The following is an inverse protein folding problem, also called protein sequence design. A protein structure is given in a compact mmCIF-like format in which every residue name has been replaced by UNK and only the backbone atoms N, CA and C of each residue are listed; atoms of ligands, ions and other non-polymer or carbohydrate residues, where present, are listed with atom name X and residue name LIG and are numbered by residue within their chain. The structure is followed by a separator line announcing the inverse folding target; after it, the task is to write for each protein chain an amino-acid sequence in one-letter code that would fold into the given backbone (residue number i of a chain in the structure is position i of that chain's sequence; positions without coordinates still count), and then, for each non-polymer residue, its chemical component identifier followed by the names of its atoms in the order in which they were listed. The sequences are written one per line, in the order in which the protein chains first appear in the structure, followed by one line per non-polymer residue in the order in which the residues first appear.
data_IF_938444046376
#
_entry.id   IF_938444046376
#
_cell.length_a   1.000
_cell.length_b   1.000
_cell.length_c   1.000
_cell.angle_alpha   90.00
_cell.angle_beta   90.00
_cell.angle_gamma   90.00
#
_symmetry.space_group_name_H-M   'P 1'
#
loop_
_entity.id
_entity.type
_entity.pdbx_description
1 polymer ?
#
# COMPACT_ATOMS: atom_id res chain seq x y z
N UNK A 1 28.61 -76.65 3.31
CA UNK A 1 28.28 -75.32 3.13
C UNK A 1 28.59 -73.94 3.95
N UNK A 2 29.17 -72.87 3.44
CA UNK A 2 29.79 -71.80 4.05
C UNK A 2 29.39 -70.64 3.93
N UNK A 3 28.98 -70.06 5.37
CA UNK A 3 28.44 -69.00 5.62
C UNK A 3 29.56 -67.79 5.59
N UNK A 4 29.42 -67.15 5.07
CA UNK A 4 30.14 -65.90 4.94
C UNK A 4 29.96 -64.92 5.77
N UNK A 5 31.16 -64.38 5.64
CA UNK A 5 31.79 -63.22 7.24
C UNK A 5 31.07 -62.13 6.52
N UNK A 6 30.45 -60.80 7.26
CA UNK A 6 30.16 -59.70 6.94
C UNK A 6 30.14 -58.87 7.88
N UNK A 7 31.82 -58.09 7.38
CA UNK A 7 32.04 -56.98 8.35
C UNK A 7 31.63 -55.58 8.64
N UNK A 8 31.19 -55.12 10.05
CA UNK A 8 31.04 -54.31 10.71
C UNK A 8 31.67 -52.59 9.97
N UNK A 9 31.59 -52.14 9.59
CA UNK A 9 32.30 -50.58 9.02
C UNK A 9 32.58 -49.70 10.73
N UNK A 10 34.04 -49.23 9.86
CA UNK A 10 34.72 -48.71 10.94
C UNK A 10 34.09 -46.64 10.82
N UNK A 11 34.10 -46.12 12.38
CA UNK A 11 33.88 -44.61 12.27
C UNK A 11 34.76 -43.84 11.40
N UNK A 12 34.27 -43.01 10.53
CA UNK A 12 35.25 -41.74 9.85
C UNK A 12 35.27 -40.64 10.83
N UNK A 13 36.93 -40.03 10.58
CA UNK A 13 37.04 -39.09 11.50
C UNK A 13 36.84 -37.77 10.83
N UNK A 14 35.62 -37.01 11.52
CA UNK A 14 35.27 -35.84 11.20
C UNK A 14 36.30 -35.00 11.32
N UNK A 15 36.72 -34.45 10.68
CA UNK A 15 38.16 -33.27 11.43
C UNK A 15 37.40 -31.63 11.23
N UNK A 16 37.69 -31.00 12.67
CA UNK A 16 36.34 -30.28 12.71
C UNK A 16 37.73 -29.08 12.06
N UNK A 17 36.45 -27.70 11.65
CA UNK A 17 37.21 -26.44 11.00
C UNK A 17 37.96 -25.86 11.99
N UNK A 18 39.13 -25.28 11.35
CA UNK A 18 39.77 -24.61 12.04
C UNK A 18 39.13 -22.64 12.17
N UNK A 19 40.05 -21.92 12.89
CA UNK A 19 39.87 -20.60 13.28
C UNK A 19 40.57 -19.84 12.38
N UNK A 20 40.09 -19.57 11.45
CA UNK A 20 40.35 -19.02 9.76
C UNK A 20 38.49 -18.57 8.72
N UNK A 21 37.50 -18.81 9.45
CA UNK A 21 36.28 -18.55 8.87
C UNK A 21 35.94 -17.40 9.40
N UNK A 22 36.58 -16.70 10.19
CA UNK A 22 35.84 -15.22 11.03
C UNK A 22 36.07 -14.16 10.33
N UNK A 23 36.48 -13.07 9.37
CA UNK A 23 35.94 -12.38 8.96
C UNK A 23 36.07 -11.68 7.25
N UNK A 24 34.48 -11.33 7.32
CA UNK A 24 34.92 -10.15 6.18
C UNK A 24 32.78 -9.88 6.27
N UNK A 25 32.51 -9.28 7.01
CA UNK A 25 30.84 -8.34 7.09
C UNK A 25 31.43 -7.47 6.62
N UNK A 26 30.64 -6.34 5.49
CA UNK A 26 30.20 -5.02 5.35
C UNK A 26 30.79 -4.46 3.52
N UNK A 27 30.29 -4.73 3.12
CA UNK A 27 29.77 -3.36 2.27
C UNK A 27 28.13 -3.36 1.81
N UNK A 28 27.75 -2.66 2.31
CA UNK A 28 25.86 -2.73 1.74
C UNK A 28 25.88 -1.86 0.39
N UNK A 29 25.57 -3.23 -0.26
CA UNK A 29 25.02 -2.64 -1.39
C UNK A 29 23.19 -2.82 -1.30
N UNK A 30 22.63 -2.63 -2.10
CA UNK A 30 21.19 -2.46 -2.09
C UNK A 30 21.02 -3.35 -3.13
N UNK A 31 20.21 -4.75 -2.71
CA UNK A 31 20.22 -5.54 -3.58
C UNK A 31 18.90 -5.63 -4.10
N UNK A 32 18.18 -4.52 -4.59
CA UNK A 32 16.83 -4.76 -5.23
C UNK A 32 16.95 -5.36 -6.57
N UNK A 33 16.47 -6.61 -6.34
CA UNK A 33 15.88 -7.36 -7.50
C UNK A 33 15.42 -6.72 -9.07
N UNK A 34 15.86 -6.77 -10.28
CA UNK A 34 15.85 -7.08 -11.20
C UNK A 34 14.64 -6.69 -11.72
N UNK A 35 13.32 -7.67 -10.91
CA UNK A 35 12.05 -7.58 -11.12
C UNK A 35 11.41 -6.44 -10.61
N UNK A 36 11.53 -5.92 -9.37
CA UNK A 36 11.75 -4.90 -8.80
C UNK A 36 11.18 -3.78 -9.46
N UNK A 37 12.94 -3.54 -9.98
CA UNK A 37 12.83 -2.36 -11.44
C UNK A 37 11.74 -2.72 -12.64
N UNK A 38 11.91 -3.80 -12.96
CA UNK A 38 10.94 -3.38 -13.83
C UNK A 38 9.20 -3.35 -14.02
N UNK A 39 8.67 -3.42 -13.12
CA UNK A 39 7.69 -3.68 -12.10
C UNK A 39 7.30 -1.99 -11.75
N UNK A 40 8.73 -1.63 -10.48
CA UNK A 40 8.35 0.05 -10.43
C UNK A 40 9.81 0.94 -10.50
N UNK A 41 9.79 1.15 -11.51
CA UNK A 41 11.70 2.15 -11.95
C UNK A 41 11.50 3.45 -10.98
N UNK A 42 12.53 2.97 -10.08
CA UNK A 42 12.67 4.52 -8.71
C UNK A 42 13.65 5.02 -9.34
N UNK A 43 13.25 6.48 -9.66
CA UNK A 43 14.50 7.55 -10.38
C UNK A 43 14.92 8.35 -8.91
N UNK A 44 16.06 7.95 -8.11
CA UNK A 44 16.32 8.38 -7.35
C UNK A 44 17.39 9.30 -7.99
N UNK A 45 17.36 11.07 -7.99
CA UNK A 45 18.27 11.78 -8.24
C UNK A 45 18.70 12.05 -6.94
N UNK A 46 20.49 11.93 -6.88
CA UNK A 46 21.12 11.86 -5.37
C UNK A 46 21.48 13.42 -6.23
N UNK A 47 21.21 14.46 -5.47
CA UNK A 47 21.56 16.09 -5.13
C UNK A 47 22.56 15.43 -3.72
N UNK A 48 24.07 15.75 -4.80
CA UNK A 48 25.26 15.49 -3.69
C UNK A 48 25.46 17.17 -3.01
N UNK A 49 25.03 18.06 -1.83
CA UNK A 49 25.68 18.96 -1.54
C UNK A 49 26.13 19.01 -0.19
N UNK A 50 27.38 18.67 0.00
CA UNK A 50 28.12 18.59 1.41
C UNK A 50 28.14 20.22 2.09
N UNK A 51 27.90 20.80 3.14
CA UNK A 51 28.57 21.45 3.97
C UNK A 51 27.83 22.34 5.08
N UNK A 52 28.08 22.79 6.04
CA UNK A 52 28.30 22.63 7.69
C UNK A 52 27.79 23.30 8.03
N UNK A 53 27.20 23.08 9.35
CA UNK A 53 26.56 24.28 10.53
C UNK A 53 26.90 25.34 10.89
N UNK A 54 26.25 26.74 11.05
CA UNK A 54 26.23 27.36 12.26
C UNK A 54 24.60 27.61 12.66
N UNK A 55 24.07 28.25 13.40
CA UNK A 55 23.66 29.21 14.49
C UNK A 55 22.68 29.82 13.67
N UNK A 56 20.97 29.67 14.12
CA UNK A 56 20.71 30.94 15.00
C UNK A 56 19.25 30.06 15.52
N UNK A 57 19.04 30.22 16.62
CA UNK A 57 17.21 31.06 17.62
C UNK A 57 15.80 30.87 16.97
N UNK A 58 15.26 30.00 17.62
CA UNK A 58 14.16 30.30 18.10
C UNK A 58 12.64 31.21 17.12
N UNK A 59 11.63 30.28 16.94
CA UNK A 59 10.71 30.46 16.82
C UNK A 59 9.44 29.45 16.76
N UNK A 60 8.74 28.41 17.41
CA UNK A 60 7.58 27.49 18.02
C UNK A 60 6.43 29.30 17.67
N UNK A 61 5.47 28.36 16.53
CA UNK A 61 4.42 28.26 17.65
C UNK A 61 3.30 26.88 17.07
N UNK A 62 3.00 25.92 17.77
CA UNK A 62 2.08 24.75 17.84
C UNK A 62 0.53 25.50 17.10
N UNK A 63 -0.06 24.73 16.32
CA UNK A 63 -1.39 25.12 15.58
C UNK A 63 -2.04 24.03 16.54
N UNK A 64 -2.64 24.11 17.62
CA UNK A 64 -3.77 23.29 18.31
C UNK A 64 -5.08 23.73 17.10
N UNK A 65 -5.62 22.77 16.81
CA UNK A 65 -6.98 22.59 16.37
C UNK A 65 -7.79 22.28 17.31
N UNK A 66 -8.67 23.15 18.16
CA UNK A 66 -9.45 22.69 19.30
C UNK A 66 -11.22 23.92 18.58
N UNK A 67 -11.58 22.97 18.19
CA UNK A 67 -13.10 23.31 18.14
C UNK A 67 -14.21 23.90 19.24
N UNK A 68 -14.19 24.97 19.06
CA UNK A 68 -15.47 25.77 20.36
C UNK A 68 -16.29 26.53 19.54
N UNK A 69 -17.49 26.57 20.29
CA UNK A 69 -18.87 26.62 19.73
C UNK A 69 -19.41 28.11 19.78
N UNK A 70 -20.23 28.46 19.73
CA UNK A 70 -21.29 30.21 20.19
C UNK A 70 -20.66 31.03 19.84
N UNK A 71 -21.19 32.39 19.77
CA UNK A 71 -22.58 33.15 19.52
C UNK A 71 -22.81 34.47 18.74
N UNK A 72 -23.99 34.99 18.79
CA UNK A 72 -24.55 35.88 17.61
C UNK A 72 -23.90 36.97 18.35
N UNK A 73 -23.77 38.32 17.53
CA UNK A 73 -24.53 39.48 17.99
C UNK A 73 -24.12 40.61 17.08
N UNK A 74 -25.77 41.22 16.74
CA UNK A 74 -25.59 42.13 15.34
C UNK A 74 -25.03 43.90 15.86
N UNK A 75 -25.50 44.53 14.48
CA UNK A 75 -25.87 45.76 14.47
C UNK A 75 -24.59 46.72 14.07
N UNK A 76 -24.25 47.19 12.53
CA UNK A 76 -24.88 48.61 11.61
C UNK A 76 -23.29 49.44 12.38
N UNK A 77 -23.22 50.76 11.07
CA UNK A 77 -23.33 51.05 10.02
C UNK A 77 -23.02 51.70 9.19
N UNK A 78 -23.05 51.79 8.10
CA UNK A 78 -22.87 53.18 7.01
C UNK A 78 -21.44 52.71 6.59
N UNK A 79 -20.98 53.42 4.82
CA UNK A 79 -21.61 54.03 4.37
C UNK A 79 -21.20 54.05 3.02
N UNK A 80 -22.30 54.38 1.79
CA UNK A 80 -22.45 54.11 0.11
C UNK A 80 -21.26 54.92 -0.22
N UNK A 81 -20.89 54.50 -1.49
CA UNK A 81 -20.56 55.26 -2.25
C UNK A 81 -20.52 54.26 -4.01
N UNK A 82 -21.72 54.61 -4.64
CA UNK A 82 -22.14 53.86 -6.17
C UNK A 82 -21.24 54.56 -7.11
N UNK A 83 -20.97 54.22 -8.24
CA UNK A 83 -21.15 53.84 -10.02
C UNK A 83 -21.06 53.57 -10.58
N UNK A 84 -21.42 53.26 -11.07
CA UNK A 84 -22.34 52.88 -12.69
C UNK A 84 -21.07 51.97 -13.45
N UNK A 85 -21.93 51.13 -14.24
CA UNK A 85 -21.22 50.06 -15.21
C UNK A 85 -21.49 51.18 -16.91
N UNK A 86 -20.83 50.74 -17.81
CA UNK A 86 -21.51 49.70 -19.00
C UNK A 86 -20.70 48.80 -19.63
N UNK A 87 -21.36 47.68 -20.10
CA UNK A 87 -20.44 46.70 -20.54
C UNK A 87 -21.24 47.28 -22.21
N UNK A 88 -20.50 47.11 -23.45
CA UNK A 88 -21.57 46.08 -23.87
C UNK A 88 -20.80 44.81 -25.05
N UNK A 89 -21.18 43.73 -25.39
CA UNK A 89 -21.08 43.18 -26.55
C UNK A 89 -20.56 41.81 -26.87
N UNK A 90 -21.52 40.70 -26.67
CA UNK A 90 -21.77 39.96 -27.37
C UNK A 90 -21.48 40.11 -28.85
N UNK A 91 -20.28 38.58 -28.79
CA UNK A 91 -20.46 38.17 -30.38
C UNK A 91 -19.43 36.33 -29.76
N UNK A 92 -20.34 35.55 -30.53
CA UNK A 92 -19.71 33.58 -30.76
C UNK A 92 -20.92 33.58 -32.46
N UNK A 93 -20.61 32.97 -33.45
CA UNK A 93 -19.58 31.85 -33.00
C UNK A 93 -19.08 31.94 -34.69
N UNK A 94 -17.87 30.91 -34.46
CA UNK A 94 -17.39 30.69 -36.00
C UNK A 94 -16.67 29.54 -35.98
N UNK A 95 -16.98 28.22 -36.75
CA UNK A 95 -16.33 26.97 -36.44
C UNK A 95 -15.15 27.35 -38.05
N UNK A 96 -13.84 27.19 -37.62
CA UNK A 96 -12.91 26.47 -38.55
C UNK A 96 -12.54 25.09 -38.34
N UNK A 97 -13.28 24.45 -39.55
CA UNK A 97 -12.97 23.06 -39.73
C UNK A 97 -11.73 22.73 -40.60
N UNK A 98 -11.01 22.30 -39.47
CA UNK A 98 -9.47 21.94 -40.36
C UNK A 98 -9.33 20.27 -40.09
N UNK A 99 -9.58 19.92 -41.82
CA UNK A 99 -9.32 17.92 -41.68
C UNK A 99 -7.96 18.04 -41.77
N UNK A 100 -7.24 16.78 -40.83
CA UNK A 100 -6.35 16.37 -41.67
C UNK A 100 -6.10 14.73 -41.41
N UNK A 101 -6.07 14.02 -42.26
CA UNK A 101 -6.41 13.03 -42.42
C UNK A 101 -5.19 11.66 -41.76
N UNK A 102 -5.68 11.05 -40.94
CA UNK A 102 -4.68 9.59 -41.28
C UNK A 102 -3.48 9.68 -41.49
N UNK A 103 -2.93 9.30 -39.97
CA UNK A 103 -1.50 8.52 -39.80
C UNK A 103 -1.74 6.93 -38.73
N UNK A 104 -2.33 6.08 -39.33
CA UNK A 104 -2.14 4.97 -38.51
C UNK A 104 -1.26 4.44 -38.25
N UNK A 105 -0.23 4.45 -37.38
CA UNK A 105 0.68 3.16 -36.95
C UNK A 105 0.17 2.76 -35.40
N UNK A 106 -0.44 1.62 -35.23
CA UNK A 106 -0.92 0.87 -34.33
C UNK A 106 0.02 0.48 -33.03
N UNK A 107 -0.83 1.11 -32.25
CA UNK A 107 -0.31 1.26 -30.67
C UNK A 107 -1.49 -0.33 -30.62
N UNK A 108 -0.75 -1.18 -30.20
CA UNK A 108 -1.55 -2.74 -30.11
C UNK A 108 -2.55 -2.67 -29.04
N UNK A 109 -3.70 -2.77 -29.41
CA UNK A 109 -4.75 -2.86 -28.22
C UNK A 109 -4.76 -4.08 -27.24
N UNK A 110 -3.65 -4.05 -26.83
CA UNK A 110 -3.53 -5.19 -25.42
C UNK A 110 -5.14 -5.03 -24.67
N UNK A 111 -5.98 -5.18 -25.59
CA UNK A 111 -7.34 -5.85 -24.93
C UNK A 111 -7.50 -6.94 -24.05
N UNK A 112 -7.67 -6.68 -22.66
CA UNK A 112 -7.49 -7.41 -21.63
C UNK A 112 -8.79 -8.55 -21.02
N UNK A 113 -9.23 -9.00 -22.38
CA UNK A 113 -10.37 -9.62 -22.54
C UNK A 113 -10.00 -10.89 -22.01
N UNK A 114 -10.02 -11.35 -20.94
CA UNK A 114 -10.35 -13.28 -20.77
C UNK A 114 -11.54 -13.73 -21.16
N UNK A 115 -12.08 -15.07 -21.80
CA UNK A 115 -12.84 -15.28 -22.21
C UNK A 115 -14.22 -14.89 -21.83
N UNK A 116 -14.36 -14.58 -20.54
CA UNK A 116 -15.77 -14.02 -20.06
C UNK A 116 -16.48 -12.63 -20.57
N UNK A 117 -15.75 -11.71 -21.29
CA UNK A 117 -16.20 -10.70 -21.80
C UNK A 117 -16.21 -9.42 -20.69
N UNK A 118 -15.63 -9.93 -19.82
CA UNK A 118 -15.26 -8.91 -19.21
C UNK A 118 -14.29 -8.14 -18.95
N UNK A 119 -14.53 -6.73 -19.30
CA UNK A 119 -13.13 -5.52 -19.44
C UNK A 119 -12.55 -5.47 -17.85
N UNK A 120 -11.32 -5.29 -17.33
CA UNK A 120 -10.66 -5.06 -16.44
C UNK A 120 -9.94 -3.95 -16.37
N UNK A 121 -8.96 -3.73 -15.58
CA UNK A 121 -7.83 -3.01 -15.08
C UNK A 121 -7.13 -3.66 -16.02
N UNK A 122 -5.93 -2.71 -16.32
CA UNK A 122 -4.65 -3.12 -17.32
C UNK A 122 -3.60 -4.00 -16.74
N UNK A 123 -3.66 -4.34 -15.24
CA UNK A 123 -2.93 -4.93 -14.35
C UNK A 123 -3.49 -6.45 -13.99
N UNK A 124 -5.17 -6.59 -14.79
CA UNK A 124 -4.93 -8.21 -14.81
C UNK A 124 -5.10 -8.26 -16.39
N UNK A 125 -4.42 -9.03 -16.14
CA UNK A 125 -4.08 -9.88 -17.66
C UNK A 125 -4.62 -11.15 -17.91
N UNK A 126 -4.50 -11.42 -19.33
CA UNK A 126 -5.15 -12.70 -19.66
C UNK A 126 -4.51 -13.87 -19.21
N UNK A 127 -3.29 -13.63 -18.94
CA UNK A 127 -2.28 -15.09 -17.93
C UNK A 127 -2.55 -14.40 -16.56
N UNK A 128 -3.30 -13.79 -15.70
CA UNK A 128 -3.00 -13.55 -14.63
C UNK A 128 -3.90 -14.68 -13.92
N UNK A 129 -3.33 -15.25 -12.64
CA UNK A 129 -3.74 -16.25 -11.69
C UNK A 129 -5.38 -15.96 -11.59
N UNK A 130 -6.27 -16.84 -11.23
CA UNK A 130 -7.32 -16.85 -11.09
C UNK A 130 -7.94 -16.04 -9.61
N UNK A 131 -6.29 -16.55 -8.62
CA UNK A 131 -6.83 -15.66 -7.29
C UNK A 131 -6.72 -14.10 -7.02
N UNK A 132 -6.13 -13.51 -8.38
CA UNK A 132 -5.45 -12.40 -8.36
C UNK A 132 -6.60 -11.84 -9.06
N UNK A 133 -7.14 -12.54 -10.08
CA UNK A 133 -8.43 -11.92 -10.49
C UNK A 133 -9.78 -11.59 -9.78
N UNK A 134 -9.64 -12.83 -9.07
CA UNK A 134 -10.91 -12.77 -7.81
C UNK A 134 -10.55 -11.45 -6.80
N UNK A 135 -9.28 -11.24 -6.53
CA UNK A 135 -8.67 -10.06 -5.71
C UNK A 135 -9.38 -8.75 -6.25
N UNK A 136 -9.08 -8.62 -7.24
CA UNK A 136 -9.25 -7.62 -8.36
C UNK A 136 -10.79 -7.46 -8.48
N UNK A 137 -11.40 -8.33 -9.05
CA UNK A 137 -13.39 -8.72 -8.85
C UNK A 137 -14.17 -8.56 -7.88
N UNK A 138 -13.16 -8.95 -6.32
CA UNK A 138 -14.43 -9.21 -5.56
C UNK A 138 -14.07 -8.19 -4.01
N UNK A 139 -12.88 -7.46 -4.15
CA UNK A 139 -12.11 -7.33 -2.94
C UNK A 139 -11.24 -5.46 -3.17
N UNK A 140 -10.81 -5.84 -4.09
CA UNK A 140 -9.95 -4.65 -4.31
C UNK A 140 -10.69 -3.55 -5.16
N UNK A 141 -10.55 -2.03 -4.03
CA UNK A 141 -11.66 -0.92 -4.60
C UNK A 141 -12.66 -0.74 -3.71
N UNK A 142 -12.49 -2.15 -2.74
CA UNK A 142 -14.30 -1.96 -2.28
C UNK A 142 -13.95 -1.43 -0.59
N UNK A 143 -14.68 -0.54 -0.24
CA UNK A 143 -14.42 -0.21 1.36
C UNK A 143 -14.04 -1.04 2.22
N UNK A 144 -13.56 -1.26 3.13
CA UNK A 144 -13.23 -2.00 4.26
C UNK A 144 -12.97 -1.10 5.38
N UNK A 145 -14.48 -1.69 6.30
CA UNK A 145 -14.00 -0.66 7.68
C UNK A 145 -13.61 -1.76 9.20
N UNK A 146 -13.47 -2.86 8.76
CA UNK A 146 -13.49 -4.19 10.05
C UNK A 146 -12.26 -3.91 9.98
N UNK A 147 -12.05 -3.89 11.58
CA UNK A 147 -10.16 -3.65 12.53
C UNK A 147 -9.41 -5.11 11.64
N UNK A 148 -9.91 -5.79 11.90
CA UNK A 148 -9.50 -6.96 11.87
C UNK A 148 -9.05 -7.36 9.99
N UNK A 149 -9.92 -7.06 9.24
CA UNK A 149 -9.63 -7.20 7.80
C UNK A 149 -8.43 -5.84 7.01
N UNK A 150 -8.92 -4.89 8.06
CA UNK A 150 -7.63 -3.33 7.84
C UNK A 150 -6.05 -3.85 8.03
N UNK A 151 -6.23 -4.90 9.08
CA UNK A 151 -4.66 -5.17 9.80
C UNK A 151 -4.28 -5.95 8.74
N UNK A 152 -4.64 -7.03 8.30
CA UNK A 152 -4.96 -8.10 7.23
C UNK A 152 -4.44 -7.19 6.12
N UNK A 153 -4.85 -6.48 5.33
CA UNK A 153 -4.66 -5.69 4.47
C UNK A 153 -3.75 -4.76 4.66
N UNK A 154 -3.06 -4.01 5.89
CA UNK A 154 -2.15 -3.73 5.85
C UNK A 154 -0.85 -4.52 5.98
N UNK A 155 -0.67 -5.63 6.73
CA UNK A 155 0.54 -6.74 6.88
C UNK A 155 0.69 -7.09 5.42
N UNK A 156 -0.25 -7.54 4.45
CA UNK A 156 -0.73 -7.93 3.46
C UNK A 156 0.14 -7.33 2.47
N UNK A 157 -0.27 -5.81 2.77
CA UNK A 157 0.52 -4.84 1.83
C UNK A 157 1.81 -4.92 1.68
N UNK A 158 2.31 -4.83 3.51
CA UNK A 158 3.68 -4.94 3.81
C UNK A 158 4.84 -5.92 2.87
N UNK A 159 3.98 -6.96 2.75
CA UNK A 159 4.42 -8.24 2.02
C UNK A 159 4.64 -7.54 0.48
N UNK A 160 4.40 -6.83 -0.10
CA UNK A 160 5.08 -6.45 -1.60
C UNK A 160 6.45 -6.52 -1.31
N UNK A 161 6.77 -5.62 -0.59
CA UNK A 161 8.58 -5.74 -0.65
C UNK A 161 8.98 -7.04 -0.77
N UNK A 162 8.69 -8.05 -0.74
CA UNK A 162 9.18 -9.51 -1.19
C UNK A 162 8.74 -9.86 -2.13
N UNK A 163 7.30 -9.84 -2.11
CA UNK A 163 6.21 -10.77 -3.10
C UNK A 163 5.12 -10.21 -3.97
N UNK A 164 4.57 -10.99 -5.24
CA UNK A 164 3.72 -9.57 -5.53
C UNK A 164 2.71 -10.27 -5.12
N UNK A 165 1.38 -9.65 -5.46
CA UNK A 165 0.26 -9.90 -5.34
C UNK A 165 -0.15 -11.02 -5.24
N UNK A 166 0.13 -11.52 -6.06
CA UNK A 166 -0.29 -13.31 -6.89
C UNK A 166 0.13 -14.12 -5.94
N UNK A 167 1.36 -13.82 -5.08
CA UNK A 167 1.85 -14.64 -4.37
C UNK A 167 1.11 -14.97 -2.88
N UNK A 168 0.85 -13.41 -3.01
CA UNK A 168 0.82 -13.29 -1.41
C UNK A 168 -0.64 -13.85 -1.21
N UNK A 169 -1.40 -13.58 -2.29
CA UNK A 169 -2.83 -13.99 -2.45
C UNK A 169 -3.08 -15.51 -2.32
N UNK A 170 -1.95 -16.34 -2.85
CA UNK A 170 -1.71 -17.62 -2.70
C UNK A 170 -1.86 -18.27 -1.43
N UNK A 171 -0.93 -17.62 -0.58
CA UNK A 171 -0.60 -18.32 0.23
C UNK A 171 -1.55 -17.78 1.61
N UNK A 172 -2.89 -16.61 0.91
CA UNK A 172 -3.19 -15.53 2.28
C UNK A 172 -4.04 -16.47 3.48
N UNK A 173 -4.94 -17.45 2.95
CA UNK A 173 -5.53 -18.85 3.60
C UNK A 173 -4.33 -19.13 5.01
N UNK A 174 -3.57 -19.11 4.47
CA UNK A 174 -2.32 -20.03 5.30
C UNK A 174 -1.91 -18.92 6.22
N UNK A 175 -1.80 -18.06 5.69
CA UNK A 175 -1.00 -16.74 6.87
C UNK A 175 -2.58 -16.21 7.75
N UNK A 176 -3.88 -15.93 7.39
CA UNK A 176 -4.61 -16.18 8.17
C UNK A 176 -4.85 -17.36 9.40
N UNK A 177 -4.53 -18.78 8.91
CA UNK A 177 -3.87 -19.68 10.06
C UNK A 177 -3.41 -19.22 10.59
N UNK A 178 -1.72 -19.19 10.10
CA UNK A 178 -0.24 -19.02 11.47
C UNK A 178 -0.90 -17.40 12.27
N UNK A 179 -1.27 -16.53 11.75
CA UNK A 179 -1.46 -15.43 12.49
C UNK A 179 -2.97 -15.10 13.02
N UNK A 180 -3.53 -16.37 13.34
CA UNK A 180 -4.74 -16.33 13.95
C UNK A 180 -6.06 -15.06 13.52
N UNK A 181 -6.16 -14.87 12.28
CA UNK A 181 -7.07 -14.44 11.14
C UNK A 181 -7.01 -12.86 11.62
N UNK A 182 -5.77 -12.84 11.55
CA UNK A 182 -5.32 -11.41 11.89
C UNK A 182 -5.82 -10.71 12.79
N UNK A 183 -6.25 -11.60 13.98
CA UNK A 183 -6.61 -10.89 15.50
C UNK A 183 -5.50 -9.65 15.73
N UNK A 184 -5.50 -8.54 15.93
CA UNK A 184 -4.30 -7.83 16.52
C UNK A 184 -3.95 -8.33 18.14
N UNK A 185 -4.98 -8.83 18.89
CA UNK A 185 -5.44 -8.98 20.05
C UNK A 185 -4.33 -10.46 20.20
N UNK A 186 -4.88 -11.44 19.43
CA UNK A 186 -3.72 -12.30 19.51
C UNK A 186 -2.70 -12.82 18.90
N UNK A 187 -2.38 -11.73 17.86
CA UNK A 187 -1.13 -12.25 17.44
C UNK A 187 0.03 -10.66 17.77
N UNK A 188 -0.60 -9.89 18.52
CA UNK A 188 0.54 -9.71 19.58
C UNK A 188 0.80 -10.15 20.91
N UNK A 189 0.41 -11.03 20.85
CA UNK A 189 0.92 -12.05 22.59
C UNK A 189 1.48 -13.26 21.87
N UNK A 190 1.67 -13.31 20.52
CA UNK A 190 2.56 -14.16 20.20
C UNK A 190 3.73 -14.19 20.72
N UNK A 191 4.63 -15.59 21.10
CA UNK A 191 6.35 -15.74 22.07
C UNK A 191 6.77 -15.64 20.84
N UNK A 192 8.34 -16.32 21.26
CA UNK A 192 9.68 -16.56 20.89
C UNK A 192 8.82 -18.21 19.78
N UNK A 193 8.17 -18.63 20.56
CA UNK A 193 8.17 -20.20 19.57
C UNK A 193 7.21 -20.30 19.23
N UNK A 194 6.04 -19.70 19.11
CA UNK A 194 5.53 -19.03 18.08
C UNK A 194 5.67 -18.42 16.60
N UNK A 195 6.85 -17.70 16.80
CA UNK A 195 7.42 -16.76 15.76
C UNK A 195 8.39 -17.87 15.24
N UNK A 196 9.13 -18.42 16.26
CA UNK A 196 10.05 -19.80 15.07
C UNK A 196 9.14 -21.01 14.67
N UNK A 197 7.87 -21.47 15.20
CA UNK A 197 7.29 -22.60 14.35
C UNK A 197 6.34 -21.86 13.29
N UNK A 198 6.09 -20.56 12.94
CA UNK A 198 5.81 -19.96 11.94
C UNK A 198 6.97 -19.53 10.72
N UNK A 199 8.61 -19.33 11.21
CA UNK A 199 9.42 -19.41 10.63
C UNK A 199 9.71 -20.37 9.91
N UNK A 200 9.66 -21.71 10.46
CA UNK A 200 9.95 -23.05 10.42
C UNK A 200 8.93 -23.86 9.14
N UNK A 201 8.20 -22.79 9.11
CA UNK A 201 7.10 -23.35 8.01
C UNK A 201 7.28 -22.85 6.70
N UNK A 202 7.57 -23.71 5.80
CA UNK A 202 8.21 -23.01 4.68
C UNK A 202 7.46 -22.84 3.65
N UNK A 203 6.00 -23.26 3.82
CA UNK A 203 4.80 -22.68 3.02
C UNK A 203 4.32 -21.48 2.59
N UNK A 204 4.66 -20.49 3.98
CA UNK A 204 4.43 -19.47 4.40
C UNK A 204 5.23 -18.45 3.69
N UNK A 205 6.42 -19.01 3.25
CA UNK A 205 8.03 -18.11 2.95
C UNK A 205 7.99 -16.72 3.11
N UNK A 206 8.29 -16.39 4.73
CA UNK A 206 8.60 -15.85 5.60
C UNK A 206 9.35 -15.83 6.33
N UNK A 207 10.48 -14.51 6.03
CA UNK A 207 12.02 -14.50 6.77
C UNK A 207 11.23 -13.75 8.23
N UNK A 208 11.94 -14.09 9.52
CA UNK A 208 12.17 -13.93 10.89
C UNK A 208 11.78 -12.14 11.06
N UNK A 209 12.15 -11.46 10.20
CA UNK A 209 12.34 -9.84 10.15
C UNK A 209 10.26 -9.90 9.89
N UNK A 210 9.95 -10.21 9.32
CA UNK A 210 8.60 -10.23 8.79
C UNK A 210 8.02 -10.58 9.68
N UNK A 211 7.65 -11.64 10.33
CA UNK A 211 7.11 -12.34 11.41
C UNK A 211 7.04 -11.36 12.46
N UNK A 212 8.25 -11.02 12.91
CA UNK A 212 8.13 -9.94 13.85
C UNK A 212 7.64 -8.75 13.67
N UNK A 213 7.85 -8.11 12.41
CA UNK A 213 7.12 -7.36 12.08
C UNK A 213 5.67 -7.16 12.09
N UNK A 214 5.53 -7.99 11.87
CA UNK A 214 3.84 -8.04 12.31
C UNK A 214 3.07 -8.45 13.38
N UNK A 215 3.51 -9.01 14.30
CA UNK A 215 3.38 -8.90 16.03
C UNK A 215 3.77 -7.88 16.43
N UNK A 216 4.87 -7.03 15.59
CA UNK A 216 5.77 -5.56 16.63
C UNK A 216 4.09 -4.38 15.73
N UNK A 217 3.34 -4.42 14.38
CA UNK A 217 2.46 -4.18 13.88
C UNK A 217 1.34 -4.44 14.97
N UNK A 218 0.71 -5.59 15.53
CA UNK A 218 -0.20 -5.70 16.25
C UNK A 218 -0.33 -4.89 17.59
N UNK A 219 0.99 -5.16 18.03
CA UNK A 219 1.43 -4.03 19.46
C UNK A 219 0.87 -2.87 18.97
N UNK A 220 1.05 -2.15 18.05
CA UNK A 220 0.93 -0.70 17.78
C UNK A 220 -0.27 -0.70 17.35
N UNK A 221 -0.86 -1.40 16.49
CA UNK A 221 -2.68 -1.43 16.18
C UNK A 221 -2.98 -1.56 17.31
N UNK A 222 -3.10 -2.42 18.84
CA UNK A 222 -3.69 -2.49 20.00
C UNK A 222 -2.99 -0.70 20.73
N UNK A 223 -2.46 0.09 20.56
CA UNK A 223 -2.06 0.95 20.82
C UNK A 223 -2.96 2.13 20.51
N UNK A 224 -2.71 2.26 19.09
CA UNK A 224 -4.01 2.79 18.57
C UNK A 224 -5.40 2.69 18.51
N UNK A 225 -5.81 0.91 19.13
CA UNK A 225 -7.69 0.59 19.57
C UNK A 225 -7.44 1.43 20.89
N UNK A 226 -6.89 1.11 21.84
CA UNK A 226 -6.51 2.30 23.03
C UNK A 226 -7.09 3.76 22.98
N UNK A 227 -6.69 4.19 21.99
CA UNK A 227 -6.55 5.75 21.51
C UNK A 227 -7.56 6.77 20.97
N UNK A 228 -8.23 5.60 19.96
CA UNK A 228 -9.01 5.82 18.88
C UNK A 228 -10.39 5.33 18.88
N UNK A 229 -10.15 3.91 19.70
CA UNK A 229 -11.53 2.90 20.05
C UNK A 229 -11.22 2.04 18.77
N UNK A 230 -11.04 2.05 17.97
CA UNK A 230 -10.81 1.28 16.28
C UNK A 230 -9.42 1.55 15.18
N UNK A 231 -8.88 0.40 14.91
CA UNK A 231 -8.14 1.07 13.77
C UNK A 231 -8.54 1.04 12.47
N UNK A 232 -9.88 0.97 12.41
CA UNK A 232 -10.47 1.73 11.17
C UNK A 232 -10.65 2.97 11.15
N UNK A 233 -11.67 2.87 12.46
CA UNK A 233 -11.47 4.55 12.82
C UNK A 233 -10.68 5.73 12.55
N UNK A 234 -9.33 5.30 13.50
CA UNK A 234 -7.55 5.81 12.92
C UNK A 234 -7.73 6.20 11.80
N UNK A 235 -7.83 4.97 10.49
CA UNK A 235 -7.10 5.03 9.14
C UNK A 235 -8.03 5.76 8.76
N UNK A 236 -9.32 5.54 8.54
CA UNK A 236 -10.15 6.39 8.01
C UNK A 236 -10.54 7.91 8.18
N UNK A 237 -10.38 8.12 9.27
CA UNK A 237 -10.08 9.71 9.99
C UNK A 237 -9.41 10.04 9.05
N UNK A 238 -7.91 10.01 8.39
CA UNK A 238 -7.04 10.84 7.22
C UNK A 238 -8.19 11.16 5.99
N UNK A 239 -9.49 9.97 5.48
CA UNK A 239 -9.58 10.16 4.61
C UNK A 239 -11.37 11.04 4.72
N UNK A 240 -11.29 11.68 5.95
CA UNK A 240 -13.11 11.80 6.72
C UNK A 240 -13.96 11.20 6.27
N UNK A 241 -13.39 9.58 6.09
CA UNK A 241 -14.18 8.35 6.52
C UNK A 241 -15.45 8.39 5.18
N UNK A 242 -14.46 9.10 4.17
CA UNK A 242 -15.29 9.14 3.13
C UNK A 242 -14.03 8.09 1.64
N UNK A 243 -14.45 7.32 0.65
CA UNK A 243 -12.98 6.75 -0.24
C UNK A 243 -12.84 8.18 -1.00
N UNK A 244 -11.98 7.82 -1.52
CA UNK A 244 -11.31 8.86 -2.85
C UNK A 244 -11.58 8.13 -4.30
N UNK A 245 -12.50 8.35 -5.17
CA UNK A 245 -12.92 7.86 -6.44
C UNK A 245 -11.84 8.78 -7.12
N UNK A 246 -11.61 8.09 -7.62
CA UNK A 246 -10.58 8.39 -8.91
C UNK A 246 -10.80 7.95 -10.28
N UNK A 247 -10.89 8.74 -11.40
CA UNK A 247 -11.70 8.58 -12.30
C UNK A 247 -10.43 8.33 -13.76
N UNK A 248 -9.02 7.30 -13.47
CA UNK A 248 -8.15 7.25 -14.60
C UNK A 248 -8.67 6.56 -15.26
N UNK A 249 -7.79 7.25 -16.45
CA UNK A 249 -8.47 6.76 -18.09
C UNK A 249 -7.08 5.60 -18.39
N UNK A 250 -6.30 5.55 -17.96
CA UNK A 250 -4.96 5.03 -18.32
C UNK A 250 -4.31 4.28 -17.42
N UNK A 251 -3.92 3.51 -16.97
CA UNK A 251 -2.78 2.70 -16.06
C UNK A 251 -1.45 4.14 -15.64
N UNK A 252 -0.95 4.33 -16.08
CA UNK A 252 0.13 5.50 -16.35
C UNK A 252 0.02 6.55 -15.32
N UNK A 253 -1.42 6.71 -15.35
CA UNK A 253 -1.86 7.96 -14.58
C UNK A 253 -2.42 7.78 -12.89
N UNK A 254 -2.46 6.05 -12.71
CA UNK A 254 -2.47 5.80 -11.28
C UNK A 254 -1.26 6.37 -10.87
N UNK A 255 -1.13 6.99 -9.42
CA UNK A 255 0.09 6.98 -9.34
C UNK A 255 0.52 6.25 -8.29
N UNK A 256 1.85 5.84 -8.18
CA UNK A 256 2.76 4.88 -6.43
C UNK A 256 2.77 5.57 -5.73
N UNK A 257 2.46 6.95 -5.49
CA UNK A 257 2.78 7.14 -4.11
C UNK A 257 1.60 8.28 -4.51
N UNK A 258 0.50 9.48 -3.03
CA UNK A 258 -0.20 10.09 -2.61
C UNK A 258 0.11 10.88 -1.33
N UNK A 259 -0.28 12.51 -1.54
CA UNK A 259 -0.02 13.18 -0.44
C UNK A 259 -0.80 12.51 1.29
N UNK A 260 -1.85 11.87 0.78
CA UNK A 260 -2.80 11.11 1.99
C UNK A 260 -1.62 9.82 2.40
N UNK A 261 -1.59 8.85 1.48
CA UNK A 261 -0.14 7.75 1.84
C UNK A 261 0.93 8.65 2.45
N UNK A 262 1.31 9.11 2.08
CA UNK A 262 2.85 9.72 2.98
C UNK A 262 2.35 10.28 4.25
N UNK A 263 1.39 10.82 4.48
CA UNK A 263 0.87 11.39 5.50
C UNK A 263 0.62 10.09 6.60
N UNK A 264 0.18 9.52 6.13
CA UNK A 264 -0.49 7.81 6.76
C UNK A 264 0.55 7.24 6.97
N UNK A 265 1.41 6.84 6.11
CA UNK A 265 2.65 6.43 6.40
C UNK A 265 3.98 6.66 7.08
N UNK A 266 3.71 8.34 7.10
CA UNK A 266 4.65 8.74 8.13
C UNK A 266 3.91 8.76 9.85
N UNK A 267 2.71 8.57 10.15
CA UNK A 267 2.54 8.50 11.27
C UNK A 267 2.44 7.31 12.00
N UNK A 268 2.00 5.93 10.88
CA UNK A 268 2.23 4.55 11.42
C UNK A 268 4.02 4.35 11.75
N UNK A 269 4.67 4.92 10.73
CA UNK A 269 6.11 4.78 11.39
C UNK A 269 6.54 5.34 12.75
N UNK A 270 6.01 6.61 12.48
CA UNK A 270 6.38 7.11 13.95
C UNK A 270 5.68 6.52 14.71
N UNK A 271 4.67 5.79 15.19
CA UNK A 271 4.13 4.84 16.26
C UNK A 271 4.40 3.64 15.75
N UNK A 272 5.81 3.25 15.63
CA UNK A 272 6.44 1.97 15.60
C UNK A 272 6.26 1.24 14.50
N UNK A 273 4.81 1.01 13.74
CA UNK A 273 4.81 0.52 12.33
C UNK A 273 5.75 0.03 11.35
N UNK A 274 6.43 -1.18 11.05
CA UNK A 274 7.10 -1.46 10.32
C UNK A 274 6.59 -1.88 8.78
N UNK A 275 7.55 -1.89 7.79
CA UNK A 275 7.00 -1.99 6.22
C UNK A 275 6.04 -0.88 6.06
N UNK A 276 5.28 -0.17 6.38
CA UNK A 276 4.38 0.94 6.09
C UNK A 276 4.96 1.93 5.06
N UNK A 277 5.83 1.77 4.00
CA UNK A 277 5.97 2.81 3.16
C UNK A 277 5.12 3.46 2.55
N UNK A 278 5.27 4.57 2.10
CA UNK A 278 4.02 5.55 1.48
C UNK A 278 3.30 4.39 0.09
N UNK A 279 4.39 3.72 -0.83
CA UNK A 279 4.29 3.00 -1.75
C UNK A 279 2.86 1.54 -1.22
N UNK A 280 3.61 1.21 -0.19
CA UNK A 280 3.08 0.29 0.23
C UNK A 280 1.58 1.10 1.04
N UNK A 281 1.55 1.89 1.63
CA UNK A 281 0.18 2.29 2.23
C UNK A 281 -0.43 2.71 1.10
N UNK A 282 -0.04 3.27 0.11
CA UNK A 282 -1.17 3.87 -1.08
C UNK A 282 -1.67 2.35 -1.32
N UNK A 283 -0.71 0.86 -1.68
CA UNK A 283 -1.57 -0.52 -2.46
C UNK A 283 -2.44 -0.65 -1.06
N UNK A 284 -2.18 -0.19 0.31
CA UNK A 284 -3.18 -1.13 1.45
C UNK A 284 -4.70 0.28 0.76
N UNK A 285 -4.06 1.70 0.87
CA UNK A 285 -5.76 2.19 0.85
C UNK A 285 -6.27 2.05 -0.67
N UNK A 286 -5.60 1.52 -1.61
CA UNK A 286 -6.34 0.63 -3.00
C UNK A 286 -7.17 -0.47 -2.44
N UNK A 287 -6.30 -1.09 -1.94
CA UNK A 287 -6.83 -2.86 -1.69
C UNK A 287 -8.35 -2.84 -0.60
N UNK A 288 -8.19 -1.60 0.33
CA UNK A 288 -8.81 -1.61 1.54
C UNK A 288 -10.05 -0.67 0.74
N UNK A 289 -10.24 0.33 -0.33
CA UNK A 289 -11.08 0.56 -1.15
C UNK A 289 -10.90 2.19 -0.42
N UNK A 290 -10.04 2.72 0.45
CA UNK A 290 -10.21 4.20 0.72
C UNK A 290 -9.64 4.78 -0.63
N UNK A 291 -9.21 4.45 -1.49
CA UNK A 291 -8.73 5.59 -2.68
C UNK A 291 -9.52 4.13 -3.92
N UNK A 292 -10.89 4.33 -4.54
CA UNK A 292 -11.03 3.42 -5.63
C UNK A 292 -10.12 4.12 -6.82
N UNK A 293 -9.70 3.28 -7.26
CA UNK A 293 -8.52 3.49 -8.56
C UNK A 293 -8.69 2.41 -9.58
N UNK A 294 -9.71 1.63 -9.79
CA UNK A 294 -10.41 1.48 -11.15
C UNK A 294 -10.34 1.94 -12.04
N UNK A 295 -9.80 1.50 -13.64
CA UNK A 295 -10.07 2.38 -14.76
C UNK A 295 -11.16 2.88 -14.90
N UNK A 296 -11.81 3.89 -15.92
CA UNK A 296 -13.21 4.42 -16.10
C UNK A 296 -13.46 3.19 -17.12
N UNK A 297 -13.04 2.14 -17.51
CA UNK A 297 -13.47 1.36 -18.43
C UNK A 297 -13.76 -0.23 -17.83
N UNK A 298 -13.07 -0.39 -16.46
CA UNK A 298 -13.29 -1.51 -15.81
C UNK A 298 -14.61 -2.10 -15.31
N UNK A 299 -14.94 -2.92 -15.25
CA UNK A 299 -16.40 -3.17 -15.17
C UNK A 299 -16.79 -3.20 -13.58
N UNK A 300 -15.57 -3.22 -13.10
CA UNK A 300 -16.06 -2.68 -11.25
C UNK A 300 -15.98 -1.50 -11.16
N UNK A 301 -15.88 -0.54 -12.13
CA UNK A 301 -15.87 1.03 -11.83
C UNK A 301 -17.25 1.38 -11.20
N UNK A 302 -18.36 1.04 -11.58
CA UNK A 302 -19.48 2.18 -11.56
C UNK A 302 -19.97 1.41 -10.49
N UNK A 303 -20.01 0.10 -10.04
CA UNK A 303 -20.17 -0.30 -8.85
C UNK A 303 -19.43 -0.26 -7.77
N UNK A 304 -18.17 -0.06 -7.42
CA UNK A 304 -17.14 0.54 -6.64
C UNK A 304 -17.12 2.10 -6.18
N UNK A 305 -17.69 3.00 -7.17
CA UNK A 305 -17.73 4.16 -6.98
C UNK A 305 -19.41 4.40 -6.44
N UNK A 306 -20.59 3.69 -6.89
CA UNK A 306 -21.44 3.69 -5.98
C UNK A 306 -21.40 2.92 -4.65
N UNK A 307 -20.36 2.48 -4.12
CA UNK A 307 -20.74 1.91 -2.76
C UNK A 307 -19.85 2.88 -2.19
N UNK A 308 -19.60 4.00 -2.28
CA UNK A 308 -18.89 5.28 -1.99
C UNK A 308 -20.17 6.02 -1.37
N UNK A 309 -21.06 6.00 -1.79
CA UNK A 309 -22.28 7.10 -1.21
C UNK A 309 -22.93 7.10 -0.45
N UNK A 310 -22.30 6.05 0.69
CA UNK A 310 -23.04 6.16 1.89
C UNK A 310 -23.08 7.02 2.67
N UNK A 311 -23.92 8.34 2.95
CA UNK A 311 -24.44 9.19 4.07
C UNK A 311 -24.50 8.36 5.52
#
# INVERSE_FOLDING_TARGET
MSKPNVRKPKPGLVKSPSARDYQREKTGQSFISKHLKKIYPLGINRTSSSQSLSSLSSNDPAQNFSLTRMEKKNTSTTKSATTTVPMPCRLKPQERREKLNVGEQGIGDNNSERGDGLKRCHWITKTSDEVYVAFHDMQWGVPVFDDNQLFELLVLSGMLIYHLWTEILKRREQYREAFLKFDPSGVAKMNEKDIKDIIGNKSLALAENQVRSIVDNAKCTLQIVKEFGSFGRYIWGYMNYKPVINRYRYPKSVPLRSPKAEAISKDLLRRGFRFVGPVIVLSFMQAAGMTMDHLVDCFRFSECASLSDFD
#
